data_IF_610145056148
#
_entry.id   IF_610145056148
#
_cell.length_a   1.000
_cell.length_b   1.000
_cell.length_c   1.000
_cell.angle_alpha   90.00
_cell.angle_beta   90.00
_cell.angle_gamma   90.00
#
_symmetry.space_group_name_H-M   'P 1'
#
loop_
_entity.id
_entity.type
_entity.pdbx_description
1 polymer ?
#
# COMPACT_ATOMS: atom_id res chain seq x y z
N UNK A 1 -19.67 -4.52 -7.05
CA UNK A 1 -18.48 -5.39 -7.01
C UNK A 1 -17.63 -5.42 -5.68
N UNK A 2 -16.66 -6.68 -5.73
CA UNK A 2 -16.43 -7.14 -4.23
C UNK A 2 -15.01 -6.49 -4.70
N UNK A 3 -14.30 -6.10 -3.40
CA UNK A 3 -12.63 -5.80 -3.92
C UNK A 3 -11.85 -7.10 -3.07
N UNK A 4 -10.97 -7.53 -3.89
CA UNK A 4 -10.67 -8.50 -3.95
C UNK A 4 -8.63 -8.50 -2.98
N UNK A 5 -8.42 -7.07 -3.23
CA UNK A 5 -7.38 -6.98 -2.65
C UNK A 5 -6.78 -5.17 -2.44
N UNK A 6 -6.25 -4.86 -1.32
CA UNK A 6 -5.83 -3.17 -1.19
C UNK A 6 -4.07 -3.18 -1.08
N UNK A 7 -3.77 -2.28 -1.14
CA UNK A 7 -2.56 -1.94 -1.73
C UNK A 7 -2.24 -0.42 -0.80
N UNK A 8 -1.36 -0.45 -0.06
CA UNK A 8 -0.96 0.73 0.40
C UNK A 8 0.08 1.34 0.71
N UNK A 9 0.24 2.27 -0.47
CA UNK A 9 1.33 3.48 -0.28
C UNK A 9 1.92 4.14 0.57
N UNK A 10 3.00 4.09 1.34
CA UNK A 10 3.11 5.13 2.75
C UNK A 10 4.74 5.73 2.37
N UNK A 11 5.00 6.78 2.78
CA UNK A 11 5.98 7.29 2.88
C UNK A 11 7.33 6.90 3.31
N UNK A 12 6.73 6.42 4.64
CA UNK A 12 7.81 6.30 5.61
C UNK A 12 7.50 4.82 6.57
N UNK A 13 8.46 4.33 7.36
CA UNK A 13 8.06 2.85 8.01
C UNK A 13 7.22 3.19 9.40
N UNK A 14 7.37 4.59 9.90
CA UNK A 14 6.68 4.71 11.18
C UNK A 14 4.84 4.20 10.61
N UNK A 15 4.56 4.61 8.98
CA UNK A 15 3.05 3.87 8.95
C UNK A 15 2.67 2.73 8.59
N UNK A 16 3.58 1.95 7.81
CA UNK A 16 3.75 0.52 7.74
C UNK A 16 3.51 -0.34 9.16
N UNK A 17 4.37 0.21 10.12
CA UNK A 17 4.32 -0.23 11.88
C UNK A 17 2.97 0.07 12.13
N UNK A 18 2.53 1.12 12.01
CA UNK A 18 1.06 1.59 12.14
C UNK A 18 0.11 0.34 11.24
N UNK A 19 -0.20 0.33 10.15
CA UNK A 19 -0.79 -0.11 9.82
C UNK A 19 -0.53 -2.08 9.65
N UNK A 20 0.58 -2.33 9.60
CA UNK A 20 0.62 -3.74 10.31
C UNK A 20 -0.09 -3.99 11.35
N UNK A 21 -0.68 -3.25 12.91
CA UNK A 21 -1.13 -3.60 13.46
C UNK A 21 -2.86 -3.20 13.36
N UNK A 22 -3.18 -2.26 12.30
CA UNK A 22 -4.25 -1.80 12.34
C UNK A 22 -5.75 -2.76 11.24
N UNK A 23 -4.70 -2.96 10.04
CA UNK A 23 -5.27 -3.40 9.12
C UNK A 23 -6.38 -4.61 9.27
N UNK A 24 -5.50 -5.99 9.68
CA UNK A 24 -5.82 -6.90 10.11
C UNK A 24 -7.40 -6.59 10.70
N UNK A 25 -7.90 -6.09 11.52
CA UNK A 25 -9.17 -5.65 12.09
C UNK A 25 -10.10 -4.86 11.74
N UNK A 26 -9.33 -4.02 10.50
CA UNK A 26 -10.50 -3.05 9.71
C UNK A 26 -10.66 -4.19 8.67
N UNK A 27 -9.68 -4.97 7.65
CA UNK A 27 -10.06 -5.27 6.39
C UNK A 27 -10.41 -6.63 7.02
N UNK A 28 -10.80 -7.67 7.99
CA UNK A 28 -11.14 -8.66 8.07
C UNK A 28 -10.17 -9.69 7.36
N UNK A 29 -11.10 -10.76 6.59
CA UNK A 29 -10.17 -11.51 5.27
C UNK A 29 -9.84 -10.46 4.00
N UNK A 30 -9.98 -9.17 3.41
CA UNK A 30 -9.39 -8.85 2.37
C UNK A 30 -8.22 -8.47 2.78
N UNK A 31 -7.41 -9.14 1.04
CA UNK A 31 -6.52 -9.62 1.35
C UNK A 31 -5.56 -7.98 1.07
N UNK A 32 -4.67 -7.48 1.68
CA UNK A 32 -4.02 -6.17 1.60
C UNK A 32 -2.22 -6.33 1.25
N UNK A 33 -1.43 -5.66 0.54
CA UNK A 33 -0.21 -5.23 1.06
C UNK A 33 0.11 -3.45 1.73
N UNK A 34 1.27 -3.66 1.98
CA UNK A 34 1.88 -2.55 2.44
C UNK A 34 3.24 -2.42 1.53
N UNK A 35 3.55 -1.22 1.07
CA UNK A 35 4.91 -0.97 0.29
C UNK A 35 5.29 1.13 1.07
N UNK A 36 6.27 0.35 1.55
CA UNK A 36 6.73 1.62 2.53
C UNK A 36 7.45 2.31 1.73
N UNK A 37 7.51 3.62 1.17
CA UNK A 37 8.85 4.40 0.86
C UNK A 37 10.21 5.40 1.68
N UNK A 38 10.59 6.23 1.30
CA UNK A 38 11.52 6.98 1.82
C UNK A 38 10.92 8.43 2.63
N UNK A 39 10.66 8.72 1.71
CA UNK A 39 10.29 9.64 1.61
C UNK A 39 8.77 10.05 0.71
N UNK A 40 8.18 11.41 0.82
CA UNK A 40 7.28 11.93 0.05
C UNK A 40 7.88 11.70 -1.81
N UNK A 41 9.29 11.94 -1.36
CA UNK A 41 9.74 12.78 -3.02
C UNK A 41 10.02 11.42 -3.41
N UNK A 42 10.74 10.28 -2.37
CA UNK A 42 10.39 8.87 -3.39
C UNK A 42 9.19 8.29 -3.71
N UNK A 43 8.45 8.36 -2.99
CA UNK A 43 6.88 7.51 -3.16
C UNK A 43 7.00 8.82 -4.55
N UNK A 44 6.76 9.76 -4.67
CA UNK A 44 5.91 10.79 -5.90
C UNK A 44 6.84 10.35 -7.33
N UNK A 45 8.05 10.08 -7.24
CA UNK A 45 9.03 10.00 -7.94
C UNK A 45 8.75 8.39 -8.54
N UNK A 46 8.36 7.16 -7.91
CA UNK A 46 8.51 5.80 -8.23
C UNK A 46 6.72 5.48 -8.25
N UNK A 47 5.86 6.44 -7.82
CA UNK A 47 4.80 6.12 -8.05
C UNK A 47 3.86 5.65 -9.14
N UNK A 48 4.23 6.70 -10.49
CA UNK A 48 3.71 6.40 -11.93
C UNK A 48 4.25 5.06 -12.34
N UNK A 49 5.65 4.54 -12.43
CA UNK A 49 6.31 2.98 -12.36
C UNK A 49 5.23 2.42 -12.08
N UNK A 50 5.18 2.44 -10.83
CA UNK A 50 4.30 1.14 -9.64
C UNK A 50 2.92 1.23 -10.23
N UNK A 51 2.59 2.12 -10.41
CA UNK A 51 1.07 2.42 -11.12
C UNK A 51 0.57 1.77 -12.49
N UNK A 52 2.25 1.64 -13.20
CA UNK A 52 1.96 0.66 -14.81
C UNK A 52 1.68 -0.04 -14.31
N UNK A 53 2.68 -1.22 -13.36
CA UNK A 53 2.83 -2.07 -12.66
C UNK A 53 1.40 -2.82 -12.56
N UNK A 54 0.46 -1.74 -12.13
CA UNK A 54 -1.47 -2.47 -11.68
C UNK A 54 -2.01 -2.49 -12.96
N UNK A 55 -1.33 -2.44 -13.91
CA UNK A 55 -2.81 -2.19 -15.61
C UNK A 55 -2.68 -3.90 -15.81
N UNK A 56 -2.07 -5.04 -15.33
CA UNK A 56 -2.01 -5.85 -16.15
C UNK A 56 -2.88 -7.01 -14.49
N UNK A 57 -3.08 -6.03 -13.76
CA UNK A 57 -4.08 -6.82 -12.84
C UNK A 57 -5.53 -6.46 -12.76
#
# INVERSE_FOLDING_TARGET
MSVAHVEFLVEEPSMETFLRGLLPRLLGEVSFGIRTFQCKTDLLEKLPQRLRGYAAW
#
